data_IF_108444092729
#
_entry.id   IF_108444092729
#
_cell.length_a   1.000
_cell.length_b   1.000
_cell.length_c   1.000
_cell.angle_alpha   90.00
_cell.angle_beta   90.00
_cell.angle_gamma   90.00
#
_symmetry.space_group_name_H-M   'P 1'
#
loop_
_entity.id
_entity.type
_entity.pdbx_description
1 polymer ?
#
# COMPACT_ATOMS: atom_id res chain seq x y z
N UNK A 1 -8.70 -1.45 -17.00
CA UNK A 1 -6.99 -1.31 -16.48
C UNK A 1 -6.85 0.50 -16.08
N UNK A 2 -6.51 0.66 -14.94
CA UNK A 2 -6.25 1.57 -14.49
C UNK A 2 -5.17 1.82 -14.48
N UNK A 3 -4.23 3.21 -14.79
CA UNK A 3 -2.71 3.59 -14.79
C UNK A 3 -2.57 4.63 -14.24
N UNK A 4 -1.71 4.96 -13.44
CA UNK A 4 -0.74 5.93 -12.79
C UNK A 4 0.58 6.14 -13.09
N UNK A 5 1.27 7.23 -13.06
CA UNK A 5 2.12 8.00 -13.23
C UNK A 5 2.42 8.85 -12.28
N UNK A 6 3.69 8.48 -11.49
CA UNK A 6 4.08 9.60 -10.73
C UNK A 6 5.94 9.26 -10.47
N UNK A 7 6.28 10.89 -10.60
CA UNK A 7 7.31 11.23 -10.22
C UNK A 7 7.76 11.36 -9.05
N UNK A 8 7.46 11.31 -7.77
CA UNK A 8 7.86 11.17 -6.55
C UNK A 8 7.31 10.54 -5.81
N UNK A 9 8.17 9.99 -4.68
CA UNK A 9 7.64 9.19 -3.58
C UNK A 9 6.26 9.51 -2.61
N UNK A 10 6.53 10.84 -2.82
CA UNK A 10 4.99 11.40 -2.06
C UNK A 10 3.48 11.57 -3.00
N UNK A 11 3.36 11.53 -4.17
CA UNK A 11 2.79 11.15 -5.40
C UNK A 11 2.30 10.07 -5.05
N UNK A 12 3.53 9.05 -5.30
CA UNK A 12 3.13 7.51 -5.28
C UNK A 12 2.24 6.89 -4.46
N UNK A 13 2.60 7.55 -2.48
CA UNK A 13 2.31 7.55 -1.46
C UNK A 13 0.52 8.23 -1.60
N UNK A 14 0.23 9.10 -1.76
CA UNK A 14 -1.15 9.95 -1.91
C UNK A 14 -1.67 9.08 -2.56
N UNK A 15 -1.40 8.31 -4.32
CA UNK A 15 -2.00 7.39 -4.79
C UNK A 15 -2.75 6.28 -3.93
N UNK A 16 -1.58 5.97 -3.20
CA UNK A 16 -1.71 4.81 -2.78
C UNK A 16 -2.94 4.71 -1.82
N UNK A 17 -2.48 5.80 -1.29
CA UNK A 17 -4.12 6.45 0.39
C UNK A 17 -5.22 6.29 -0.25
N UNK A 18 -5.67 6.92 -1.26
CA UNK A 18 -6.50 6.79 -2.32
C UNK A 18 -7.08 5.39 -2.39
N UNK A 19 -6.40 5.10 -2.80
CA UNK A 19 -6.64 3.18 -3.33
C UNK A 19 -6.92 2.88 -1.91
N UNK A 20 -6.31 3.18 -0.73
CA UNK A 20 -6.86 2.48 0.19
C UNK A 20 -8.18 2.47 0.83
N UNK A 21 -8.27 3.95 0.95
CA UNK A 21 -9.54 4.56 1.08
C UNK A 21 -10.70 3.81 0.50
N UNK A 22 -10.44 3.63 -1.01
CA UNK A 22 -11.53 3.35 -1.98
C UNK A 22 -11.90 1.58 -1.79
N UNK A 23 -10.71 0.88 -0.90
CA UNK A 23 -10.93 -0.32 -0.61
C UNK A 23 -11.49 -1.10 0.34
N UNK A 24 -11.13 0.03 1.77
CA UNK A 24 -12.06 -0.13 3.15
C UNK A 24 -13.46 -0.07 3.19
N UNK A 25 -13.63 1.03 1.89
CA UNK A 25 -15.58 1.62 1.67
C UNK A 25 -16.13 0.05 0.84
N UNK A 26 -15.28 -0.53 0.39
CA UNK A 26 -15.27 -2.09 -0.52
C UNK A 26 -15.70 -2.97 0.50
N UNK A 27 -15.32 -2.89 1.65
CA UNK A 27 -14.30 -4.51 2.97
C UNK A 27 -16.16 -4.58 3.58
N UNK A 28 -16.79 -3.97 3.42
CA UNK A 28 -18.20 -3.94 4.29
C UNK A 28 -18.83 -5.10 3.87
N UNK A 29 -18.63 -5.58 3.38
CA UNK A 29 -19.46 -6.91 2.73
C UNK A 29 -18.43 -8.28 2.28
N UNK A 30 -17.35 -8.47 2.69
CA UNK A 30 -16.38 -9.28 2.33
C UNK A 30 -16.10 -10.42 3.87
N UNK A 31 -16.32 -11.28 3.71
CA UNK A 31 -16.17 -12.56 4.73
C UNK A 31 -14.60 -13.07 4.71
N UNK A 32 -13.91 -12.97 3.67
CA UNK A 32 -12.31 -13.15 3.34
C UNK A 32 -11.70 -12.52 3.30
N UNK A 33 -10.23 -12.88 3.51
CA UNK A 33 -9.12 -11.79 3.47
C UNK A 33 -8.84 -10.69 2.25
N UNK A 34 -8.56 -9.73 2.22
CA UNK A 34 -8.15 -8.89 1.31
C UNK A 34 -6.70 -9.27 0.77
N UNK A 35 -6.10 -9.94 -0.42
CA UNK A 35 -5.04 -9.71 -0.51
C UNK A 35 -4.41 -8.80 -1.45
N UNK A 36 -3.38 -7.98 -1.69
CA UNK A 36 -2.93 -7.31 -2.65
C UNK A 36 -1.31 -7.75 -2.80
N UNK A 37 -1.17 -8.40 -4.05
CA UNK A 37 0.64 -8.80 -4.89
C UNK A 37 1.04 -7.26 -5.21
N UNK A 38 1.71 -7.24 -4.72
CA UNK A 38 3.26 -6.06 -5.73
C UNK A 38 4.07 -6.74 -6.48
N UNK A 39 3.73 -6.05 -7.52
CA UNK A 39 5.55 -6.44 -8.71
C UNK A 39 6.15 -5.35 -9.18
N UNK A 40 7.24 -5.56 -9.22
CA UNK A 40 8.44 -5.09 -10.26
C UNK A 40 9.81 -5.15 -9.51
N UNK A 41 10.86 -4.51 -10.12
CA UNK A 41 12.12 -4.24 -9.40
C UNK A 41 12.61 -3.79 -8.30
N UNK A 42 14.13 -4.44 -7.66
CA UNK A 42 14.33 -3.47 -6.53
C UNK A 42 14.24 -2.11 -7.13
N UNK A 43 13.77 -1.46 -5.75
CA UNK A 43 14.26 -0.04 -5.73
C UNK A 43 12.58 0.55 -6.78
N UNK A 44 11.92 -0.16 -7.35
CA UNK A 44 10.74 0.56 -8.10
C UNK A 44 9.83 1.44 -7.14
N UNK A 45 9.80 0.91 -5.80
CA UNK A 45 8.19 2.12 -5.46
C UNK A 45 7.41 1.50 -4.36
N UNK A 46 8.30 -0.34 -4.37
CA UNK A 46 6.77 -1.26 -3.84
C UNK A 46 6.80 -1.04 -2.04
N UNK A 47 7.58 -0.75 -1.43
CA UNK A 47 7.91 -0.34 -0.18
C UNK A 47 7.18 1.04 0.25
N UNK A 48 7.48 2.07 -0.67
CA UNK A 48 6.57 3.56 -1.01
C UNK A 48 5.34 3.56 -0.89
N UNK A 49 5.00 2.79 -1.97
CA UNK A 49 3.49 2.35 -1.72
C UNK A 49 3.23 1.78 -0.49
N UNK A 50 3.35 0.92 -0.41
CA UNK A 50 2.26 0.26 0.91
C UNK A 50 2.77 1.20 2.18
N UNK A 51 3.45 2.26 2.35
CA UNK A 51 3.85 3.27 3.18
C UNK A 51 2.40 4.20 2.95
N UNK A 52 1.81 4.42 1.55
CA UNK A 52 1.02 5.30 1.47
C UNK A 52 -0.44 4.53 1.61
N UNK A 53 -0.20 3.47 1.60
CA UNK A 53 -1.73 2.10 1.48
C UNK A 53 -2.02 2.45 2.64
N UNK A 54 -0.62 2.01 3.60
CA UNK A 54 -1.27 1.59 5.17
C UNK A 54 -1.47 3.12 6.02
N UNK A 55 -1.03 4.42 5.68
CA UNK A 55 -1.68 5.73 5.82
C UNK A 55 -2.54 5.89 5.69
N UNK A 56 -3.36 5.35 4.25
CA UNK A 56 -4.85 5.96 4.05
C UNK A 56 -5.59 4.70 4.57
N UNK A 57 -5.05 3.60 5.30
CA UNK A 57 -5.86 2.75 6.61
C UNK A 57 -6.17 3.48 7.92
N UNK A 58 -5.21 4.60 7.62
CA UNK A 58 -5.19 4.72 9.22
C UNK A 58 -3.72 4.77 10.02
N UNK A 59 -3.27 4.07 9.87
CA UNK A 59 -2.09 3.66 10.20
C UNK A 59 -1.32 4.43 10.91
N UNK A 60 -0.66 5.00 11.55
CA UNK A 60 0.59 5.85 11.83
C UNK A 60 1.93 5.97 12.36
N UNK A 61 1.77 4.09 12.80
CA UNK A 61 3.52 3.58 12.49
C UNK A 61 4.51 3.74 12.14
N UNK A 62 5.61 3.86 12.18
CA UNK A 62 6.56 3.70 11.38
C UNK A 62 6.74 2.62 10.28
N UNK A 63 6.36 2.56 8.81
CA UNK A 63 6.52 1.16 8.37
C UNK A 63 7.68 1.34 7.27
N UNK A 64 8.34 -0.23 7.79
CA UNK A 64 9.57 -0.21 7.22
C UNK A 64 9.55 -1.89 6.06
N UNK A 65 10.41 -1.99 5.36
CA UNK A 65 10.57 -3.07 4.79
C UNK A 65 10.91 -4.56 5.74
N UNK A 66 10.48 -5.27 5.17
CA UNK A 66 10.47 -6.68 5.88
C UNK A 66 11.48 -7.01 5.52
N UNK A 67 12.33 -6.97 4.91
CA UNK A 67 13.59 -7.49 4.33
C UNK A 67 14.05 -8.68 4.79
N UNK A 68 14.38 -8.70 6.00
CA UNK A 68 14.84 -9.86 6.86
C UNK A 68 14.05 -10.84 7.69
N UNK A 69 12.71 -9.93 7.65
CA UNK A 69 11.57 -10.63 8.48
C UNK A 69 10.55 -11.42 7.96
N UNK A 70 10.61 -11.49 6.70
CA UNK A 70 9.85 -12.66 5.89
C UNK A 70 8.24 -11.33 6.14
N UNK A 71 8.31 -11.20 7.44
CA UNK A 71 6.27 -10.69 7.89
C UNK A 71 6.41 -9.53 8.59
N UNK A 72 5.41 -8.30 8.80
CA UNK A 72 5.52 -7.18 9.59
C UNK A 72 3.92 -7.05 9.60
N UNK A 73 3.48 -6.95 10.96
CA UNK A 73 2.24 -6.76 11.21
C UNK A 73 2.37 -5.43 11.75
N UNK A 74 1.01 -4.83 11.96
CA UNK A 74 1.09 -3.57 11.87
C UNK A 74 -0.55 -2.92 12.18
#
# INVERSE_FOLDING_TARGET
>A
MHSYKTDSSKETQKIAAGLAKKFLRAKTKRKNALVFALMGELGSGKTTFVQGFLRGLGIKKKITSPTFVIAKNY
#
